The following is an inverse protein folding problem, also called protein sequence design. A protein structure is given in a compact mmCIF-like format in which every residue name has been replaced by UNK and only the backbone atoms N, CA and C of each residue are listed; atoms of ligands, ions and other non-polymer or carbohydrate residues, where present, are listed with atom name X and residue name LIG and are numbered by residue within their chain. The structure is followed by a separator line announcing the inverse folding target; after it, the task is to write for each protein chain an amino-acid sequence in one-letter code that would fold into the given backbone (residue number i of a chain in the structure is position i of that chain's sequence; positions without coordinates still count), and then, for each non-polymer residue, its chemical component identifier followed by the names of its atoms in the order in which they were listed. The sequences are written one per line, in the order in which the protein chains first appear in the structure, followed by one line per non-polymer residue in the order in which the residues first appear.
data_IF_437077753743
#
_entry.id   IF_437077753743
#
_cell.length_a   1.000
_cell.length_b   1.000
_cell.length_c   1.000
_cell.angle_alpha   90.00
_cell.angle_beta   90.00
_cell.angle_gamma   90.00
#
_symmetry.space_group_name_H-M   'P 1'
#
loop_
_entity.id
_entity.type
_entity.pdbx_description
1 polymer ?
#
# COMPACT_ATOMS: atom_id res chain seq x y z
N UNK A 1 38.01 -8.56 -25.93
CA UNK A 1 37.88 -8.70 -23.84
C UNK A 1 37.47 -7.49 -23.54
N UNK A 2 37.96 -5.60 -23.64
CA UNK A 2 37.73 -4.90 -23.11
C UNK A 2 36.52 -4.42 -23.41
N UNK A 3 35.29 -4.95 -23.92
CA UNK A 3 34.11 -4.92 -24.71
C UNK A 3 32.66 -5.24 -23.52
N UNK A 4 33.83 -6.77 -23.25
CA UNK A 4 33.32 -7.76 -22.46
C UNK A 4 33.08 -6.97 -21.00
N UNK A 5 34.08 -6.77 -20.08
CA UNK A 5 34.81 -5.97 -19.19
C UNK A 5 33.74 -4.35 -18.96
N UNK A 6 33.76 -3.74 -19.95
CA UNK A 6 32.97 -2.51 -19.78
C UNK A 6 31.82 -2.88 -20.32
N UNK A 7 30.70 -3.88 -20.61
CA UNK A 7 29.49 -4.54 -20.45
C UNK A 7 29.36 -4.92 -19.23
N UNK A 8 29.93 -5.50 -18.44
CA UNK A 8 30.17 -6.00 -17.15
C UNK A 8 29.57 -4.73 -15.88
N UNK A 9 30.71 -3.78 -15.97
CA UNK A 9 30.81 -2.52 -15.21
C UNK A 9 29.91 -2.13 -15.71
N UNK A 10 29.20 -1.67 -16.53
CA UNK A 10 27.84 -1.08 -16.87
C UNK A 10 26.72 -1.96 -16.28
N UNK A 11 26.60 -3.01 -16.52
CA UNK A 11 25.69 -3.31 -15.36
C UNK A 11 25.52 -3.68 -14.28
N UNK A 12 27.08 -3.82 -13.38
CA UNK A 12 27.42 -3.38 -12.13
C UNK A 12 26.81 -2.41 -11.37
N UNK A 13 27.01 -1.04 -12.06
CA UNK A 13 26.88 0.40 -12.04
C UNK A 13 25.30 0.31 -11.89
N UNK A 14 24.64 -0.02 -13.31
CA UNK A 14 22.75 0.13 -13.21
C UNK A 14 22.28 -0.60 -12.69
N UNK A 15 23.27 -2.31 -12.12
CA UNK A 15 22.25 -2.97 -11.03
C UNK A 15 22.34 -2.74 -9.75
N UNK A 16 23.78 -2.10 -9.19
CA UNK A 16 23.48 -1.39 -7.81
C UNK A 16 22.68 -0.39 -7.83
N UNK A 17 22.23 0.45 -8.75
CA UNK A 17 21.59 1.73 -8.58
C UNK A 17 19.97 0.91 -8.61
N UNK A 18 19.67 0.44 -9.89
CA UNK A 18 18.14 -0.64 -9.43
C UNK A 18 18.16 -1.51 -8.23
N UNK A 19 18.57 -1.89 -7.95
CA UNK A 19 18.95 -2.12 -5.76
C UNK A 19 18.66 -1.37 -5.17
N UNK A 20 19.50 -0.05 -4.71
CA UNK A 20 19.28 0.65 -4.12
C UNK A 20 17.69 1.45 -4.03
N UNK A 21 17.00 1.80 -5.23
CA UNK A 21 16.13 2.44 -6.05
C UNK A 21 15.14 1.54 -5.56
N UNK A 22 15.24 0.08 -5.78
CA UNK A 22 14.25 -1.19 -5.19
C UNK A 22 14.12 -1.16 -3.63
N UNK A 23 15.09 -0.48 -3.27
CA UNK A 23 14.78 -1.05 -1.49
C UNK A 23 14.10 0.63 -0.91
N UNK A 24 14.68 1.87 -1.96
CA UNK A 24 13.94 2.90 -1.30
C UNK A 24 12.75 2.60 -1.10
N UNK A 25 12.15 2.19 -2.98
CA UNK A 25 10.87 2.15 -3.28
C UNK A 25 10.25 1.46 -1.96
N UNK A 26 10.57 0.66 -1.65
CA UNK A 26 10.33 -0.27 -0.86
C UNK A 26 9.68 0.05 0.32
N UNK A 27 11.46 1.13 1.04
CA UNK A 27 10.64 1.37 2.19
C UNK A 27 9.57 2.31 2.56
N UNK A 28 9.68 3.34 1.35
CA UNK A 28 8.48 4.82 1.04
C UNK A 28 7.38 4.11 0.95
N UNK A 29 6.86 2.99 0.38
CA UNK A 29 5.39 2.30 0.35
C UNK A 29 5.00 1.75 1.65
N UNK A 30 6.44 1.20 2.34
CA UNK A 30 5.50 0.14 3.59
C UNK A 30 5.53 1.76 4.36
N UNK A 31 5.94 2.48 4.78
CA UNK A 31 6.24 3.85 5.35
C UNK A 31 4.53 4.68 5.21
N UNK A 32 4.57 4.27 3.74
CA UNK A 32 2.72 4.64 2.91
C UNK A 32 1.99 3.92 4.07
N UNK A 33 1.93 2.69 3.83
CA UNK A 33 1.31 1.76 4.20
C UNK A 33 0.46 2.14 5.81
N UNK A 34 1.58 2.01 6.42
CA UNK A 34 2.00 2.52 8.20
C UNK A 34 1.16 3.76 8.35
N UNK A 35 1.46 4.79 7.67
CA UNK A 35 0.69 5.89 7.80
C UNK A 35 -0.59 6.05 7.98
N UNK A 36 -1.04 5.67 6.35
CA UNK A 36 -2.25 5.33 5.73
C UNK A 36 -2.97 4.58 6.90
N UNK A 37 -2.55 3.16 7.76
CA UNK A 37 -3.46 2.66 8.82
C UNK A 37 -3.68 3.35 10.13
N UNK A 38 -2.23 3.88 10.32
CA UNK A 38 -2.37 4.42 11.62
C UNK A 38 -3.41 5.79 11.54
N UNK A 39 -3.10 6.86 10.63
CA UNK A 39 -4.55 7.73 10.29
C UNK A 39 -5.62 7.53 10.00
N UNK A 40 -5.82 6.59 9.53
CA UNK A 40 -7.03 5.81 9.76
C UNK A 40 -7.82 5.46 10.87
N UNK A 41 -6.79 4.94 11.73
CA UNK A 41 -7.01 4.57 13.31
C UNK A 41 -7.15 5.49 13.88
N UNK A 42 -6.52 6.95 13.71
CA UNK A 42 -6.75 8.45 14.38
C UNK A 42 -7.97 9.17 14.62
N UNK A 43 -8.46 9.37 13.28
CA UNK A 43 -9.28 10.06 12.85
C UNK A 43 -10.39 9.12 12.09
N UNK A 44 -10.50 8.08 11.97
CA UNK A 44 -11.80 7.27 10.84
C UNK A 44 -12.10 7.89 9.15
N UNK A 45 -11.11 8.85 9.02
CA UNK A 45 -11.14 9.61 7.88
C UNK A 45 -10.16 8.80 7.09
N UNK A 46 -10.89 8.01 5.67
CA UNK A 46 -10.05 7.57 4.79
C UNK A 46 -9.08 8.68 3.70
N UNK A 47 -10.11 10.03 3.22
CA UNK A 47 -9.13 11.00 2.83
C UNK A 47 -7.74 11.47 3.81
N UNK A 48 -8.43 11.58 4.81
CA UNK A 48 -6.95 11.88 6.03
C UNK A 48 -5.77 10.70 5.85
N UNK A 49 -6.31 9.45 5.94
CA UNK A 49 -5.57 8.29 5.71
C UNK A 49 -4.44 8.44 4.29
N UNK A 50 -5.74 8.15 3.30
CA UNK A 50 -4.96 8.61 2.09
C UNK A 50 -3.57 9.35 2.00
N UNK A 51 -4.32 11.15 2.06
CA UNK A 51 -2.95 12.13 2.59
C UNK A 51 -1.78 11.47 2.36
N UNK A 52 -2.17 11.13 4.49
CA UNK A 52 -0.86 11.09 4.96
C UNK A 52 0.07 9.78 4.48
N UNK A 53 -1.04 8.54 3.57
CA UNK A 53 0.53 7.89 2.10
C UNK A 53 1.40 8.56 1.78
N UNK A 54 0.48 9.13 1.01
CA UNK A 54 1.22 10.17 -0.06
C UNK A 54 1.88 10.99 0.63
N UNK A 55 1.68 11.73 1.78
CA UNK A 55 2.84 12.33 2.23
C UNK A 55 4.07 11.52 2.73
N UNK A 56 3.90 10.40 3.47
CA UNK A 56 5.12 10.10 3.73
C UNK A 56 5.44 9.18 2.97
N UNK A 57 5.05 8.56 1.92
CA UNK A 57 5.69 7.78 0.40
C UNK A 57 6.82 9.13 -0.16
N UNK A 58 6.03 10.35 -0.57
CA UNK A 58 6.50 11.53 -1.09
C UNK A 58 7.76 12.09 -0.33
N UNK A 59 7.92 12.05 0.74
CA UNK A 59 9.19 12.47 1.97
C UNK A 59 10.03 11.27 1.49
N UNK A 60 9.62 9.67 2.16
CA UNK A 60 10.60 9.08 2.20
C UNK A 60 11.39 8.91 0.55
N UNK A 61 10.77 9.38 -0.30
CA UNK A 61 11.59 9.34 -1.90
C UNK A 61 11.98 10.45 -2.11
N UNK A 62 12.15 11.64 -1.24
CA UNK A 62 12.62 13.10 -1.47
C UNK A 62 11.44 13.74 -2.86
N UNK A 63 10.45 13.40 -2.91
CA UNK A 63 9.37 14.05 -3.89
C UNK A 63 8.85 15.20 -3.44
N UNK A 64 10.26 16.67 -3.72
CA UNK A 64 9.44 17.85 -3.19
C UNK A 64 8.39 18.49 -3.90
N UNK A 65 7.68 17.57 -4.50
CA UNK A 65 6.70 18.20 -5.24
C UNK A 65 4.89 17.63 -4.80
N UNK A 66 4.21 18.10 -4.92
CA UNK A 66 3.15 17.24 -4.48
C UNK A 66 2.72 16.83 -6.01
N UNK A 67 1.99 15.21 -5.69
CA UNK A 67 1.60 14.58 -6.72
C UNK A 67 0.33 14.96 -6.90
N UNK A 68 -0.11 15.14 -8.59
CA UNK A 68 -1.82 15.07 -9.02
C UNK A 68 -2.32 13.58 -8.73
N UNK A 69 -3.15 13.78 -8.36
CA UNK A 69 -4.28 12.55 -7.57
C UNK A 69 -5.21 12.43 -8.60
N UNK A 70 -5.79 11.27 -9.23
CA UNK A 70 -7.17 11.21 -9.69
C UNK A 70 -7.27 9.53 -9.22
N UNK A 71 -9.17 9.70 -9.11
CA UNK A 71 -9.73 10.77 -9.18
C UNK A 71 -9.93 11.88 -8.14
N UNK A 72 -9.08 11.21 -6.66
CA UNK A 72 -9.19 12.28 -6.06
C UNK A 72 -9.30 11.52 -4.26
N UNK A 73 -8.90 11.55 -3.25
CA UNK A 73 -8.75 10.89 -2.00
C UNK A 73 -10.51 10.93 -1.60
N UNK A 74 -10.89 9.74 -1.35
CA UNK A 74 -11.80 9.19 -1.07
C UNK A 74 -12.47 8.01 -0.18
N UNK A 75 -13.37 7.20 -0.45
CA UNK A 75 -13.92 6.37 0.64
C UNK A 75 -14.35 5.26 -0.09
N UNK A 76 -14.11 4.21 0.49
CA UNK A 76 -14.16 2.88 -0.27
C UNK A 76 -16.05 2.93 0.37
N UNK A 77 -16.58 2.49 -1.07
CA UNK A 77 -18.20 1.94 -0.48
C UNK A 77 -18.25 0.67 -0.67
N UNK A 78 -19.18 -0.13 -1.73
CA UNK A 78 -19.07 -1.54 -1.56
C UNK A 78 -18.11 -1.95 -2.44
N UNK A 79 -17.76 -1.49 -3.25
CA UNK A 79 -16.29 -1.77 -4.31
C UNK A 79 -14.95 -1.06 -3.70
N UNK A 80 -13.48 -2.02 -3.59
CA UNK A 80 -12.27 -1.19 -4.02
C UNK A 80 -12.44 0.46 -4.07
N UNK A 81 -11.96 1.52 -3.65
CA UNK A 81 -11.68 2.63 -4.42
C UNK A 81 -10.40 2.45 -4.27
N UNK A 82 -9.95 3.31 -5.88
CA UNK A 82 -8.16 3.03 -6.26
C UNK A 82 -8.09 4.91 -6.35
N UNK A 83 -7.04 5.41 -5.94
CA UNK A 83 -6.65 6.60 -5.97
C UNK A 83 -5.36 6.80 -6.63
N UNK A 84 -4.73 7.04 -7.56
CA UNK A 84 -3.48 6.72 -8.47
C UNK A 84 -3.33 8.51 -8.71
N UNK A 85 -2.03 8.73 -7.46
CA UNK A 85 -1.28 9.77 -7.56
C UNK A 85 -0.11 9.81 -8.46
N UNK A 86 0.28 10.67 -9.32
CA UNK A 86 1.74 10.75 -10.37
C UNK A 86 2.20 11.73 -9.85
N UNK A 87 3.57 11.75 -9.64
CA UNK A 87 4.69 13.02 -9.68
C UNK A 87 5.00 13.34 -10.39
N UNK A 88 5.88 14.82 -10.45
CA UNK A 88 6.43 15.03 -11.23
C UNK A 88 7.67 14.78 -12.10
N UNK A 89 7.86 13.52 -11.55
CA UNK A 89 9.19 12.85 -12.17
C UNK A 89 8.73 11.74 -12.99
N UNK A 90 7.38 11.61 -12.89
CA UNK A 90 6.90 10.02 -13.48
C UNK A 90 6.76 8.98 -12.66
N UNK A 91 7.42 9.20 -11.21
CA UNK A 91 6.73 8.37 -10.12
C UNK A 91 5.63 7.87 -10.22
N UNK A 92 4.95 7.14 -9.81
CA UNK A 92 3.05 6.54 -9.83
C UNK A 92 3.38 6.16 -8.67
N UNK A 93 2.06 6.64 -7.88
CA UNK A 93 1.76 6.04 -6.60
C UNK A 93 0.38 5.70 -6.69
N UNK A 94 0.28 3.93 -6.08
CA UNK A 94 -1.11 3.92 -6.71
C UNK A 94 -1.85 3.49 -4.85
N UNK A 95 -3.09 3.92 -4.84
CA UNK A 95 -3.52 3.39 -3.09
C UNK A 95 -5.07 2.30 -3.97
N UNK A 96 -5.19 1.30 -3.04
CA UNK A 96 -6.29 0.72 -3.17
C UNK A 96 -6.64 0.32 -1.95
N UNK A 97 -7.66 1.13 -1.62
CA UNK A 97 -8.88 1.09 -0.43
C UNK A 97 -10.06 0.31 -0.48
N UNK A 98 -9.87 -0.90 0.24
CA UNK A 98 -11.25 -1.87 0.69
C UNK A 98 -11.84 -1.71 2.20
N UNK A 99 -12.92 -1.81 2.21
CA UNK A 99 -13.89 -1.89 3.64
C UNK A 99 -13.93 -3.46 3.75
N UNK A 100 -13.79 -4.17 4.89
CA UNK A 100 -13.65 -5.43 4.73
C UNK A 100 -14.51 -5.71 6.04
N UNK A 101 -15.93 -4.84 5.84
CA UNK A 101 -17.07 -5.01 7.26
C UNK A 101 -16.56 -4.61 8.57
N UNK A 102 -16.74 -5.97 9.17
CA UNK A 102 -16.34 -5.85 11.00
C UNK A 102 -14.89 -5.98 10.97
N UNK A 103 -14.16 -6.67 10.06
CA UNK A 103 -13.00 -7.09 9.50
C UNK A 103 -12.26 -6.01 9.58
N UNK A 104 -12.71 -4.38 9.77
CA UNK A 104 -11.90 -3.27 9.05
C UNK A 104 -11.43 -2.83 8.14
N UNK A 105 -10.22 -2.29 7.90
CA UNK A 105 -9.98 -1.58 6.60
C UNK A 105 -8.56 -2.45 6.03
N UNK A 106 -8.51 -2.27 4.66
CA UNK A 106 -6.77 -2.46 4.34
C UNK A 106 -6.62 -1.78 2.85
N UNK A 107 -5.49 -1.46 3.19
CA UNK A 107 -5.01 -0.08 2.26
C UNK A 107 -3.56 -1.22 1.24
N UNK A 108 -3.74 -1.44 -0.13
CA UNK A 108 -2.76 -1.91 -0.24
C UNK A 108 -1.96 -0.57 -1.75
N UNK A 109 -0.91 -0.55 -1.20
CA UNK A 109 -0.37 0.16 -1.86
C UNK A 109 0.73 -0.18 -2.71
N UNK A 110 0.93 0.44 -3.74
CA UNK A 110 1.94 0.44 -4.65
C UNK A 110 2.69 1.81 -5.16
N UNK A 111 3.44 1.33 -5.58
CA UNK A 111 4.66 2.29 -6.56
C UNK A 111 5.05 2.20 -7.65
N UNK A 112 5.53 2.73 -9.01
CA UNK A 112 6.41 2.57 -9.76
C UNK A 112 7.42 3.48 -10.42
N UNK A 113 8.32 2.85 -10.86
CA UNK A 113 9.41 3.92 -11.19
C UNK A 113 10.57 3.99 -12.24
N UNK A 114 10.27 4.31 -13.06
CA UNK A 114 11.35 4.05 -14.08
C UNK A 114 13.17 4.37 -13.74
N UNK A 115 14.21 3.11 -13.80
CA UNK A 115 15.24 3.54 -13.60
C UNK A 115 16.06 4.33 -14.87
N UNK A 116 16.40 5.60 -14.82
CA UNK A 116 17.20 6.71 -15.70
C UNK A 116 18.65 5.47 -15.70
N UNK A 117 18.82 4.56 -16.52
CA UNK A 117 19.68 3.34 -16.99
C UNK A 117 20.73 4.69 -17.55
N UNK A 118 21.95 4.76 -17.12
CA UNK A 118 23.29 5.41 -17.74
C UNK A 118 24.04 4.92 -19.34
N UNK A 119 24.10 3.59 -18.57
CA UNK A 119 25.16 2.81 -19.05
C UNK A 119 24.77 1.44 -19.69
N UNK A 120 23.97 0.88 -19.22
CA UNK A 120 23.24 -0.20 -19.61
C UNK A 120 22.40 0.06 -21.16
N UNK A 121 22.13 1.14 -21.11
CA UNK A 121 21.07 1.55 -21.58
C UNK A 121 21.71 1.58 -23.40
N UNK A 122 22.93 1.30 -23.95
CA UNK A 122 23.77 1.36 -24.80
C UNK A 122 24.03 -0.46 -25.37
N UNK A 123 23.26 -0.90 -24.33
CA UNK A 123 23.42 -2.42 -24.49
C UNK A 123 21.76 -3.12 -24.52
N UNK A 124 20.87 -2.38 -24.12
CA UNK A 124 19.58 -2.51 -24.35
C UNK A 124 18.61 -1.80 -25.37
N UNK A 125 19.09 -1.46 -26.26
CA UNK A 125 18.15 -0.95 -27.26
C UNK A 125 17.09 0.50 -26.56
N UNK A 126 18.20 0.99 -26.04
CA UNK A 126 17.46 2.56 -25.12
C UNK A 126 15.96 2.06 -23.95
N UNK A 127 15.63 0.96 -23.83
CA UNK A 127 14.41 0.72 -23.15
C UNK A 127 15.40 0.74 -21.81
N UNK A 128 14.54 1.86 -20.63
CA UNK A 128 14.55 1.62 -19.38
C UNK A 128 13.72 0.73 -18.31
N UNK A 129 14.01 0.12 -17.37
CA UNK A 129 13.63 -0.68 -16.57
C UNK A 129 12.45 -0.24 -15.53
N UNK A 130 11.01 -0.11 -15.54
CA UNK A 130 10.43 -0.01 -14.50
C UNK A 130 10.64 -0.81 -13.08
N UNK A 131 11.04 -0.03 -12.18
CA UNK A 131 10.54 -1.35 -10.87
C UNK A 131 9.55 -0.97 -10.36
N UNK A 132 9.21 -1.73 -9.59
CA UNK A 132 7.80 -1.72 -8.64
C UNK A 132 7.94 -2.14 -7.30
N UNK A 133 7.15 -1.66 -6.67
CA UNK A 133 6.92 -1.85 -5.02
C UNK A 133 5.36 -2.17 -4.64
N UNK A 134 5.01 -2.69 -3.46
CA UNK A 134 3.75 -2.66 -2.98
C UNK A 134 3.92 -2.78 -1.39
N UNK A 135 2.94 -2.76 -0.55
CA UNK A 135 2.90 -2.48 0.59
C UNK A 135 1.10 -3.11 1.06
N UNK A 136 1.01 -3.40 2.40
CA UNK A 136 -0.53 -3.52 2.79
C UNK A 136 -0.69 -2.99 4.09
N UNK A 137 -1.19 -1.97 4.26
CA UNK A 137 -1.94 -1.64 5.72
C UNK A 137 -2.96 -1.79 5.92
N UNK A 138 -2.90 -2.98 7.21
CA UNK A 138 -4.74 -3.44 7.96
C UNK A 138 -4.84 -2.17 9.42
N UNK A 139 -6.07 -2.26 9.49
CA UNK A 139 -6.83 -1.53 10.26
C UNK A 139 -8.12 -2.26 11.13
N UNK A 140 -8.08 -2.33 12.17
CA UNK A 140 -8.90 -3.07 12.93
C UNK A 140 -9.36 -4.41 12.46
N UNK A 141 -8.05 -5.14 12.54
CA UNK A 141 -8.38 -6.56 11.67
C UNK A 141 -8.36 -7.44 12.66
N UNK A 142 -9.64 -7.85 12.70
CA UNK A 142 -10.06 -8.90 13.71
C UNK A 142 -9.99 -10.20 13.40
N UNK A 143 -8.93 -10.27 12.74
CA UNK A 143 -7.57 -11.35 12.73
C UNK A 143 -6.54 -11.90 13.91
N UNK A 144 -6.19 -10.16 14.64
CA UNK A 144 -5.18 -10.61 15.20
C UNK A 144 -6.72 -10.38 17.00
N UNK A 145 -7.49 -9.60 16.86
CA UNK A 145 -8.36 -9.99 17.83
C UNK A 145 -10.06 -9.54 17.32
N UNK A 146 -10.94 -11.06 17.94
CA UNK A 146 -12.10 -11.15 17.09
C UNK A 146 -12.49 -10.34 18.20
N UNK A 147 -13.54 -9.52 17.48
CA UNK A 147 -14.83 -8.82 17.85
C UNK A 147 -15.60 -9.76 17.89
N UNK A 148 -16.08 -9.86 19.69
CA UNK A 148 -17.62 -10.55 19.87
C UNK A 148 -18.69 -9.52 19.22
N UNK A 149 -19.28 -9.68 18.25
CA UNK A 149 -20.86 -9.09 18.27
C UNK A 149 -21.60 -10.22 19.12
N UNK A 150 -22.24 -9.77 20.08
CA UNK A 150 -23.23 -10.40 20.76
C UNK A 150 -24.16 -9.09 20.80
N UNK A 151 -24.95 -9.93 19.43
CA UNK A 151 -26.64 -9.26 19.52
C UNK A 151 -27.59 -9.90 20.55
N UNK A 152 -28.22 -8.66 21.14
CA UNK A 152 -28.95 -8.39 22.31
C UNK A 152 -30.35 -9.78 22.41
N UNK A 153 -30.29 -11.14 23.35
CA UNK A 153 -31.40 -11.81 23.39
C UNK A 153 -32.26 -11.25 22.56
N UNK A 154 -33.05 -10.53 22.48
CA UNK A 154 -34.34 -9.83 21.51
C UNK A 154 -33.80 -10.25 19.98
N UNK A 155 -32.64 -9.91 19.73
CA UNK A 155 -32.05 -10.33 18.04
C UNK A 155 -32.87 -8.79 17.44
N UNK A 156 -32.57 -9.03 16.32
CA UNK A 156 -32.47 -7.71 15.33
C UNK A 156 -34.00 -7.98 14.62
N UNK A 157 -35.12 -6.73 15.56
CA UNK A 157 -36.73 -6.94 14.87
C UNK A 157 -37.63 -8.06 15.43
N UNK A 158 -37.18 -8.04 16.52
CA UNK A 158 -37.94 -9.46 17.78
C UNK A 158 -37.88 -10.78 17.10
N UNK A 159 -37.17 -10.63 16.44
CA UNK A 159 -37.51 -12.38 15.98
C UNK A 159 -35.82 -12.81 16.83
N UNK A 160 -36.08 -14.10 17.92
CA UNK A 160 -34.91 -14.51 18.33
C UNK A 160 -34.21 -15.20 17.64
N UNK A 161 -33.31 -15.26 17.62
CA UNK A 161 -31.72 -15.53 16.93
C UNK A 161 -30.31 -15.79 18.28
N UNK A 162 -29.65 -16.82 17.63
CA UNK A 162 -27.96 -17.23 18.45
C UNK A 162 -27.20 -15.65 18.42
N UNK A 163 -27.14 -15.19 19.71
CA UNK A 163 -26.36 -13.92 19.70
C UNK A 163 -25.03 -14.37 19.37
N UNK A 164 -24.35 -15.34 18.79
CA UNK A 164 -22.77 -15.84 18.55
C UNK A 164 -23.05 -17.01 17.64
N UNK A 165 -22.35 -16.52 16.64
CA UNK A 165 -22.12 -17.61 15.77
C UNK A 165 -20.99 -17.88 15.05
N UNK A 166 -19.87 -18.51 15.49
CA UNK A 166 -18.26 -18.15 15.22
C UNK A 166 -17.87 -19.41 14.31
N UNK A 167 -17.84 -19.13 13.13
CA UNK A 167 -17.14 -20.10 11.94
C UNK A 167 -15.85 -20.43 12.07
N UNK A 168 -15.42 -21.06 13.13
CA UNK A 168 -13.88 -21.50 13.17
C UNK A 168 -13.91 -22.34 14.08
N UNK A 169 -13.10 -23.48 14.04
CA UNK A 169 -12.68 -24.68 15.17
C UNK A 169 -11.49 -23.75 15.78
N UNK A 170 -12.37 -23.75 17.26
CA UNK A 170 -11.34 -22.68 18.19
C UNK A 170 -12.16 -22.57 19.60
N UNK A 171 -11.03 -23.27 20.74
CA UNK A 171 -12.43 -23.25 22.36
C UNK A 171 -12.26 -22.04 22.59
N UNK A 172 -13.62 -20.95 23.44
CA UNK A 172 -13.55 -19.68 23.80
C UNK A 172 -13.61 -20.13 25.23
N UNK A 173 -12.85 -19.84 25.91
CA UNK A 173 -12.84 -20.37 27.48
C UNK A 173 -13.57 -18.04 27.89
N UNK A 174 -14.36 -18.19 28.15
CA UNK A 174 -15.44 -17.24 28.73
C UNK A 174 -15.04 -17.00 30.53
N UNK A 175 -14.46 -16.82 31.14
CA UNK A 175 -14.38 -16.65 32.46
C UNK A 175 -15.19 -15.62 33.15
#
# INVERSE_FOLDING_TARGET
MLTVLIGMAALAIDGSRAYALRRDLQAAVDAGGLAAADKLQQTGSYVSAEQAATASFGANLRLYSAPACAPGYGSPGGAPFTVTCTYSDGTVFRQVVSTMGPQGSQFVISANRSLQLQFARILTNGSSPTLTASATGNVNNLRYTPALAALNQAGCGGAGGSAIALAGSGTLNVN
#
